data_IF_741223998253
#
_entry.id   IF_741223998253
#
_cell.length_a   1.000
_cell.length_b   1.000
_cell.length_c   1.000
_cell.angle_alpha   90.00
_cell.angle_beta   90.00
_cell.angle_gamma   90.00
#
_symmetry.space_group_name_H-M   'P 1'
#
loop_
_entity.id
_entity.type
_entity.pdbx_description
1 polymer ?
#
# COMPACT_ATOMS: atom_id res chain seq x y z
N UNK A 1 8.80 -27.37 1.06
CA UNK A 1 9.39 -28.35 -0.02
C UNK A 1 8.68 -27.09 -1.04
N UNK A 2 9.94 -26.53 -2.33
CA UNK A 2 9.37 -26.15 -3.56
C UNK A 2 9.04 -27.64 -4.19
N UNK A 3 7.91 -27.34 -5.23
CA UNK A 3 7.61 -28.43 -6.22
C UNK A 3 7.57 -27.43 -7.43
N UNK A 4 8.56 -27.64 -8.25
CA UNK A 4 8.83 -26.77 -10.00
C UNK A 4 8.10 -28.30 -10.78
N UNK A 5 6.84 -27.59 -11.22
CA UNK A 5 6.06 -28.15 -12.27
C UNK A 5 6.16 -27.17 -13.36
N UNK A 6 6.35 -27.62 -15.04
CA UNK A 6 6.48 -27.14 -15.63
C UNK A 6 5.30 -26.12 -16.01
N UNK A 7 5.16 -25.05 -15.72
CA UNK A 7 4.21 -24.24 -16.18
C UNK A 7 3.15 -23.86 -14.57
N UNK A 8 3.32 -24.21 -13.61
CA UNK A 8 3.36 -24.09 -12.34
C UNK A 8 4.49 -24.01 -11.22
N UNK A 9 4.80 -22.79 -10.89
CA UNK A 9 5.99 -21.82 -10.05
C UNK A 9 5.96 -22.15 -8.53
N UNK A 10 4.94 -22.03 -7.83
CA UNK A 10 5.20 -22.20 -6.46
C UNK A 10 4.22 -22.40 -5.55
N UNK A 11 3.50 -23.80 -5.03
CA UNK A 11 3.38 -23.27 -3.74
C UNK A 11 4.43 -23.05 -2.56
N UNK A 12 3.98 -22.25 -1.96
CA UNK A 12 4.84 -21.57 -0.79
C UNK A 12 3.83 -21.85 0.52
N UNK A 13 4.17 -22.51 1.29
CA UNK A 13 3.28 -22.45 2.29
C UNK A 13 4.14 -21.34 3.98
N UNK A 14 3.56 -20.26 4.47
CA UNK A 14 4.04 -19.59 5.16
C UNK A 14 4.84 -20.31 6.37
N UNK A 15 5.59 -19.48 6.98
CA UNK A 15 6.34 -19.86 8.31
C UNK A 15 5.07 -20.56 9.38
N UNK A 16 5.70 -22.18 9.43
CA UNK A 16 5.08 -22.84 10.67
C UNK A 16 5.53 -22.68 12.77
N UNK A 17 6.55 -21.99 12.58
CA UNK A 17 6.43 -21.24 14.06
C UNK A 17 5.67 -20.63 15.25
N UNK A 18 4.61 -19.86 14.04
CA UNK A 18 3.82 -19.45 15.30
C UNK A 18 1.97 -19.75 15.14
N UNK A 19 2.09 -21.34 14.49
CA UNK A 19 0.23 -21.07 13.87
C UNK A 19 -0.55 -21.61 15.23
N UNK A 20 -0.88 -20.99 15.53
CA UNK A 20 -2.21 -20.87 16.47
C UNK A 20 -3.02 -21.97 15.52
N UNK A 21 -3.85 -22.58 16.39
CA UNK A 21 -5.14 -23.21 15.96
C UNK A 21 -5.90 -22.72 14.90
N UNK A 22 -5.62 -23.12 13.42
CA UNK A 22 -7.00 -22.67 12.23
C UNK A 22 -6.21 -21.36 11.66
N UNK A 23 -5.02 -20.98 11.57
CA UNK A 23 -3.41 -20.38 10.69
C UNK A 23 -3.27 -21.28 10.25
N UNK A 24 -3.11 -20.24 9.07
CA UNK A 24 -1.94 -20.76 7.78
C UNK A 24 -2.24 -19.64 6.60
N UNK A 25 -1.47 -19.92 5.53
CA UNK A 25 -0.92 -18.99 4.58
C UNK A 25 -0.65 -19.88 3.21
N UNK A 26 -1.13 -20.14 2.42
CA UNK A 26 -0.76 -20.54 1.08
C UNK A 26 -1.15 -19.57 -0.44
N UNK A 27 -0.35 -19.83 -1.09
CA UNK A 27 -0.08 -18.50 -2.09
C UNK A 27 0.21 -19.82 -3.37
N UNK A 28 -0.79 -19.65 -4.50
CA UNK A 28 -0.17 -20.49 -5.84
C UNK A 28 -0.09 -19.37 -7.06
N UNK A 29 1.03 -19.09 -7.89
CA UNK A 29 1.26 -18.45 -9.07
C UNK A 29 1.11 -19.53 -10.75
N UNK A 30 0.69 -18.79 -11.36
CA UNK A 30 0.95 -19.56 -12.05
C UNK A 30 1.16 -18.59 -13.25
N UNK A 31 2.75 -18.89 -14.26
CA UNK A 31 2.69 -17.65 -15.14
C UNK A 31 2.56 -18.45 -17.04
N UNK A 32 2.41 -17.66 -17.57
CA UNK A 32 2.58 -17.82 -19.55
C UNK A 32 2.81 -16.30 -20.03
N UNK A 33 3.77 -16.86 -20.17
CA UNK A 33 4.53 -15.24 -21.19
C UNK A 33 4.18 -14.24 -20.35
N UNK A 34 3.41 -13.13 -21.12
CA UNK A 34 2.93 -11.75 -20.17
C UNK A 34 2.00 -11.68 -19.19
N UNK A 35 1.42 -13.27 -18.94
CA UNK A 35 0.50 -12.80 -18.06
C UNK A 35 0.66 -14.14 -16.96
N UNK A 36 0.47 -13.91 -15.82
CA UNK A 36 -0.04 -14.42 -14.59
C UNK A 36 -1.06 -14.20 -13.38
N UNK A 37 -1.65 -15.66 -13.18
CA UNK A 37 -2.33 -15.44 -11.69
C UNK A 37 -2.07 -16.06 -10.69
N UNK A 38 -2.67 -15.17 -9.95
CA UNK A 38 -2.15 -16.24 -8.68
C UNK A 38 -3.37 -15.89 -7.48
N UNK A 39 -3.34 -16.74 -6.60
CA UNK A 39 -4.40 -17.50 -5.61
C UNK A 39 -3.22 -16.93 -4.34
N UNK A 40 -3.98 -16.37 -3.35
CA UNK A 40 -3.68 -16.48 -2.22
C UNK A 40 -4.95 -16.29 -1.12
N UNK A 41 -4.41 -17.58 -0.09
CA UNK A 41 -5.65 -17.39 0.99
C UNK A 41 -4.70 -17.69 2.39
N UNK A 42 -5.13 -17.11 3.66
CA UNK A 42 -4.53 -16.78 4.57
C UNK A 42 -5.80 -16.68 5.66
N UNK A 43 -5.46 -16.90 6.63
CA UNK A 43 -5.82 -17.16 7.94
C UNK A 43 -5.48 -17.17 9.14
N UNK A 44 -5.55 -15.46 9.82
CA UNK A 44 -4.43 -15.37 10.76
C UNK A 44 -5.28 -14.68 12.22
N UNK A 45 -4.60 -15.05 13.48
CA UNK A 45 -5.41 -14.43 14.72
C UNK A 45 -5.42 -13.51 14.90
N UNK A 46 -6.25 -12.20 15.26
CA UNK A 46 -5.76 -11.29 15.72
C UNK A 46 -4.76 -11.17 16.74
N UNK A 47 -4.40 -9.72 16.77
CA UNK A 47 -3.03 -9.34 17.32
C UNK A 47 -3.19 -9.47 19.06
N UNK A 48 -2.36 -9.60 19.75
CA UNK A 48 -3.00 -9.89 21.49
C UNK A 48 -3.15 -8.02 22.08
N UNK A 49 -2.92 -6.89 21.26
CA UNK A 49 -3.75 -5.91 21.55
C UNK A 49 -5.34 -5.77 21.28
N UNK A 50 -5.61 -6.57 20.22
CA UNK A 50 -6.92 -6.63 19.90
C UNK A 50 -7.77 -7.16 20.64
N UNK A 51 -7.14 -8.62 21.10
CA UNK A 51 -7.72 -9.35 21.90
C UNK A 51 -7.44 -9.08 23.48
N UNK A 52 -6.67 -8.67 23.93
CA UNK A 52 -6.25 -8.27 25.44
C UNK A 52 -5.87 -6.75 25.08
N UNK A 53 -6.61 -5.51 26.44
CA UNK A 53 -5.74 -4.57 26.69
C UNK A 53 -6.17 -3.79 27.95
N UNK A 54 -5.22 -3.64 28.82
CA UNK A 54 -5.91 -2.91 30.38
C UNK A 54 -5.22 -1.95 30.35
N UNK A 55 -5.73 -0.91 30.25
CA UNK A 55 -4.90 0.60 30.55
C UNK A 55 -5.94 1.69 31.64
N UNK A 56 -5.55 3.08 31.22
CA UNK A 56 -6.03 3.63 32.68
C UNK A 56 -7.28 4.47 31.82
N UNK A 57 -7.60 4.03 30.43
CA UNK A 57 -8.79 4.56 29.60
C UNK A 57 -9.61 3.72 29.33
N UNK A 58 -9.36 2.50 28.58
CA UNK A 58 -9.60 1.25 27.50
C UNK A 58 -9.47 -0.20 28.34
N UNK A 59 -10.20 -0.76 28.40
CA UNK A 59 -9.86 -2.15 28.86
C UNK A 59 -10.80 -2.81 27.89
N UNK A 60 -10.48 -3.95 27.70
CA UNK A 60 -11.38 -5.56 26.76
C UNK A 60 -10.39 -6.39 26.81
N UNK A 61 -11.01 -7.86 26.69
CA UNK A 61 -11.01 -8.76 27.02
C UNK A 61 -11.78 -9.76 25.92
N UNK A 62 -11.27 -10.09 24.73
CA UNK A 62 -11.62 -10.95 23.49
C UNK A 62 -10.67 -12.07 23.29
N UNK A 63 -10.42 -12.73 24.50
CA UNK A 63 -9.45 -14.21 24.14
C UNK A 63 -10.77 -15.52 24.48
N UNK A 64 -10.11 -16.50 23.86
CA UNK A 64 -11.42 -17.25 23.94
C UNK A 64 -11.71 -18.34 25.31
N UNK A 65 -10.82 -18.15 26.51
CA UNK A 65 -10.35 -18.64 27.93
C UNK A 65 -10.83 -17.52 28.74
N UNK A 66 -11.55 -16.63 28.51
CA UNK A 66 -11.98 -15.03 29.56
C UNK A 66 -13.34 -15.22 29.47
N UNK A 67 -13.93 -15.24 30.82
CA UNK A 67 -15.22 -15.08 31.06
C UNK A 67 -15.43 -12.90 30.73
N UNK A 68 -15.08 -12.92 29.33
CA UNK A 68 -15.02 -11.19 29.04
C UNK A 68 -16.04 -10.95 27.43
N UNK A 69 -15.66 -10.37 26.92
CA UNK A 69 -16.56 -10.33 25.63
C UNK A 69 -15.95 -11.20 24.58
N UNK A 70 -17.17 -11.64 24.03
CA UNK A 70 -16.85 -12.31 22.59
C UNK A 70 -15.78 -12.57 22.34
N UNK A 71 -15.19 -13.89 22.33
CA UNK A 71 -13.44 -14.27 21.10
C UNK A 71 -13.89 -13.83 20.10
N UNK A 72 -12.36 -13.38 19.39
CA UNK A 72 -12.52 -12.99 18.00
C UNK A 72 -12.24 -13.98 17.41
N UNK A 73 -12.91 -14.61 16.14
CA UNK A 73 -12.60 -15.48 14.79
C UNK A 73 -11.04 -14.71 14.09
N UNK A 74 -10.39 -15.90 13.61
CA UNK A 74 -9.59 -15.84 12.95
C UNK A 74 -9.53 -14.43 11.50
N UNK A 75 -9.07 -14.12 11.44
CA UNK A 75 -9.20 -12.77 10.00
C UNK A 75 -8.47 -13.99 8.67
N UNK A 76 -9.59 -14.57 7.92
CA UNK A 76 -9.52 -14.61 6.63
C UNK A 76 -9.42 -13.86 5.55
N UNK A 77 -8.43 -14.27 4.57
CA UNK A 77 -8.33 -13.41 3.49
C UNK A 77 -8.27 -14.79 2.29
N UNK A 78 -8.80 -13.93 1.31
CA UNK A 78 -9.22 -14.90 0.24
C UNK A 78 -8.78 -13.73 -1.26
N UNK A 79 -7.62 -13.78 -1.79
CA UNK A 79 -7.45 -12.80 -3.04
C UNK A 79 -7.01 -13.58 -3.96
N UNK A 80 -7.06 -12.99 -5.26
CA UNK A 80 -7.43 -13.61 -6.68
C UNK A 80 -6.88 -12.54 -7.34
N UNK A 81 -5.69 -12.56 -8.24
CA UNK A 81 -5.11 -11.43 -8.88
C UNK A 81 -4.90 -12.09 -10.57
N UNK A 82 -4.99 -11.25 -11.53
CA UNK A 82 -4.80 -11.86 -12.59
C UNK A 82 -3.66 -10.52 -12.77
N UNK A 83 -2.66 -10.57 -13.45
CA UNK A 83 -1.59 -10.05 -13.97
C UNK A 83 -0.97 -9.67 -15.35
N UNK A 84 -0.90 -8.80 -15.91
CA UNK A 84 0.12 -8.71 -17.64
C UNK A 84 1.01 -7.79 -16.88
N UNK A 85 2.29 -8.43 -17.56
CA UNK A 85 3.58 -7.35 -17.63
C UNK A 85 4.04 -7.74 -18.84
N UNK A 86 3.90 -6.80 -19.79
CA UNK A 86 4.83 -6.63 -21.06
C UNK A 86 5.96 -5.70 -21.45
N UNK A 87 6.99 -5.98 -21.98
CA UNK A 87 7.78 -5.53 -22.98
C UNK A 87 7.49 -4.92 -24.33
N UNK A 88 7.10 -3.66 -24.05
CA UNK A 88 6.70 -3.24 -25.57
C UNK A 88 7.89 -2.88 -26.74
N UNK A 89 7.67 -3.38 -28.17
CA UNK A 89 8.51 -2.64 -28.68
C UNK A 89 8.81 -1.39 -28.99
N UNK A 90 10.19 -1.02 -29.48
CA UNK A 90 9.59 0.44 -30.44
C UNK A 90 10.09 1.46 -29.39
N UNK A 91 10.96 1.18 -27.85
CA UNK A 91 11.49 2.47 -27.51
C UNK A 91 12.59 1.33 -26.40
N UNK A 92 13.20 1.92 -26.02
CA UNK A 92 14.12 1.69 -24.47
C UNK A 92 13.47 1.37 -23.48
N UNK A 93 13.28 0.40 -22.23
CA UNK A 93 12.73 0.89 -21.36
C UNK A 93 11.29 1.05 -21.17
N UNK A 94 10.68 0.37 -22.34
CA UNK A 94 9.54 0.07 -22.75
C UNK A 94 8.45 -0.76 -21.56
N UNK A 95 7.94 -0.80 -20.99
CA UNK A 95 7.65 -1.83 -19.95
C UNK A 95 5.45 -0.97 -19.23
N UNK A 96 4.77 -1.91 -20.01
CA UNK A 96 3.39 -1.89 -19.66
C UNK A 96 2.96 -3.09 -18.52
N UNK A 97 2.50 -2.34 -17.49
CA UNK A 97 1.82 -3.98 -16.18
C UNK A 97 0.34 -3.57 -15.79
N UNK A 98 -0.26 -4.10 -16.05
CA UNK A 98 -1.61 -4.17 -15.13
C UNK A 98 -1.91 -5.38 -14.52
N UNK A 99 -2.24 -5.41 -13.47
CA UNK A 99 -3.11 -6.33 -12.91
C UNK A 99 -4.69 -6.15 -12.32
N UNK A 100 -5.14 -6.79 -11.66
CA UNK A 100 -6.78 -7.00 -11.18
C UNK A 100 -6.73 -8.05 -10.66
N UNK A 101 -7.33 -7.08 -9.25
CA UNK A 101 -7.27 -8.22 -7.98
C UNK A 101 -8.84 -8.22 -7.31
N UNK A 102 -9.32 -9.17 -7.19
CA UNK A 102 -10.41 -9.42 -6.16
C UNK A 102 -10.23 -10.06 -4.63
N UNK A 103 -10.18 -9.35 -3.51
CA UNK A 103 -10.23 -9.84 -2.27
C UNK A 103 -11.30 -9.84 -1.32
N UNK A 104 -11.14 -10.94 -1.09
CA UNK A 104 -12.67 -11.51 -0.08
C UNK A 104 -12.28 -11.69 1.61
N UNK A 105 -12.55 -10.53 2.32
CA UNK A 105 -12.02 -10.05 3.47
C UNK A 105 -12.85 -10.26 4.78
N UNK A 106 -12.62 -12.04 5.89
CA UNK A 106 -13.97 -12.15 6.61
C UNK A 106 -13.42 -12.09 7.84
N UNK A 107 -14.54 -11.62 9.05
CA UNK A 107 -13.61 -11.22 10.29
C UNK A 107 -12.60 -10.14 10.42
N UNK A 108 -12.69 -9.41 10.02
CA UNK A 108 -11.42 -8.44 10.24
C UNK A 108 -11.74 -7.78 11.11
N UNK A 109 -11.17 -7.60 11.96
CA UNK A 109 -10.91 -6.75 13.19
C UNK A 109 -10.35 -5.92 13.16
N UNK A 110 -11.21 -4.42 13.54
CA UNK A 110 -10.64 -3.21 13.10
C UNK A 110 -11.46 -2.38 14.88
N UNK A 111 -10.68 -1.40 14.76
CA UNK A 111 -10.96 -0.17 15.96
C UNK A 111 -12.46 0.58 15.43
N UNK A 112 -13.65 0.67 16.42
CA UNK A 112 -14.43 1.32 16.03
C UNK A 112 -14.12 2.62 16.37
N UNK A 113 -15.80 3.47 16.37
CA UNK A 113 -15.48 4.70 16.69
C UNK A 113 -15.03 5.47 17.83
N UNK A 114 -15.52 4.46 18.73
CA UNK A 114 -14.84 4.22 20.27
C UNK A 114 -13.82 3.87 20.86
N UNK A 115 -12.81 3.76 19.72
CA UNK A 115 -11.51 2.98 19.52
C UNK A 115 -11.19 1.78 20.55
N UNK A 116 -12.70 1.28 20.58
CA UNK A 116 -12.69 -0.39 20.86
C UNK A 116 -12.61 -1.40 19.79
N UNK A 117 -12.25 -2.50 19.80
CA UNK A 117 -11.75 -3.22 18.84
C UNK A 117 -13.25 -4.20 18.57
N UNK A 118 -13.10 -4.71 17.18
CA UNK A 118 -14.55 -4.66 16.41
C UNK A 118 -14.80 -5.53 15.80
N UNK A 119 -15.09 -6.86 15.47
CA UNK A 119 -14.98 -7.83 14.13
C UNK A 119 -15.92 -7.71 13.22
N UNK A 120 -15.95 -7.32 12.04
CA UNK A 120 -16.73 -7.93 11.15
C UNK A 120 -17.26 -8.98 10.99
N UNK A 121 -19.10 -8.83 10.62
CA UNK A 121 -19.75 -9.90 10.79
C UNK A 121 -19.96 -10.67 9.79
N UNK A 122 -20.14 -9.50 8.37
CA UNK A 122 -19.99 -9.76 7.33
C UNK A 122 -18.93 -9.63 6.46
N UNK A 123 -18.71 -10.29 4.98
CA UNK A 123 -17.45 -10.22 4.39
C UNK A 123 -17.40 -9.16 3.83
N UNK A 124 -16.19 -8.74 3.54
CA UNK A 124 -15.64 -7.77 2.51
C UNK A 124 -15.31 -7.97 1.66
N UNK A 125 -15.93 -7.06 0.54
CA UNK A 125 -15.31 -7.50 -0.87
C UNK A 125 -14.36 -6.53 -1.35
N UNK A 126 -13.12 -6.54 -2.00
CA UNK A 126 -12.63 -5.17 -2.70
C UNK A 126 -12.16 -5.96 -3.65
N UNK A 127 -11.91 -5.08 -4.95
CA UNK A 127 -11.46 -4.86 -6.33
C UNK A 127 -10.40 -3.78 -6.07
N UNK A 128 -8.94 -4.34 -7.01
CA UNK A 128 -8.19 -3.30 -6.84
C UNK A 128 -7.62 -3.54 -8.23
N UNK A 129 -7.60 -2.91 -8.96
CA UNK A 129 -7.28 -2.70 -10.30
C UNK A 129 -5.58 -1.67 -10.07
N UNK A 130 -4.83 -2.22 -10.51
CA UNK A 130 -3.50 -1.37 -10.76
C UNK A 130 -3.29 -1.58 -12.26
N UNK A 131 -2.34 -0.24 -12.72
CA UNK A 131 -1.70 -0.28 -13.92
C UNK A 131 -0.57 0.56 -14.15
N UNK A 132 0.87 0.36 -14.26
CA UNK A 132 2.10 0.84 -15.04
C UNK A 132 2.52 1.06 -16.42
N UNK A 133 3.05 2.24 -16.78
CA UNK A 133 3.63 2.35 -17.76
C UNK A 133 4.73 3.11 -17.55
N UNK A 134 5.67 2.63 -18.11
CA UNK A 134 7.17 2.93 -18.37
C UNK A 134 7.50 2.83 -19.53
N UNK A 135 8.36 4.57 -19.68
CA UNK A 135 8.75 4.58 -21.28
C UNK A 135 9.83 5.69 -21.26
N UNK A 136 11.04 5.06 -22.04
CA UNK A 136 12.02 6.12 -22.40
C UNK A 136 12.36 6.44 -23.67
N UNK A 137 12.38 7.94 -23.98
CA UNK A 137 12.75 8.38 -24.78
C UNK A 137 14.16 8.69 -25.33
N UNK A 138 15.19 8.25 -25.57
CA UNK A 138 16.57 8.94 -25.58
C UNK A 138 16.79 9.19 -24.51
N UNK A 139 17.35 10.42 -23.79
CA UNK A 139 17.52 10.82 -22.44
C UNK A 139 15.93 10.79 -21.63
N UNK A 140 15.18 10.96 -21.86
CA UNK A 140 14.03 11.32 -21.49
C UNK A 140 12.77 10.15 -21.20
N UNK A 141 12.38 9.71 -19.48
CA UNK A 141 12.09 8.76 -19.13
C UNK A 141 10.58 9.16 -18.09
N UNK A 142 9.28 8.48 -18.14
CA UNK A 142 8.01 8.78 -18.20
C UNK A 142 8.03 7.48 -17.33
N UNK A 143 7.79 7.46 -15.91
CA UNK A 143 6.78 6.16 -15.44
C UNK A 143 5.77 6.69 -15.11
N UNK A 144 4.83 6.01 -15.50
CA UNK A 144 3.48 6.06 -14.28
C UNK A 144 2.81 5.41 -13.69
N UNK A 145 2.04 5.46 -12.48
CA UNK A 145 1.24 3.85 -12.29
C UNK A 145 0.24 4.61 -11.39
N UNK A 146 -0.67 3.99 -11.47
CA UNK A 146 -2.29 4.49 -11.01
C UNK A 146 -2.95 3.04 -10.25
N UNK A 147 -3.17 3.06 -8.70
CA UNK A 147 -3.93 2.23 -7.95
C UNK A 147 -5.65 2.79 -7.84
N UNK A 148 -6.30 1.85 -8.33
CA UNK A 148 -7.85 1.95 -8.56
C UNK A 148 -8.33 1.15 -7.22
N UNK A 149 -9.12 0.96 -6.39
CA UNK A 149 -9.83 0.44 -5.19
C UNK A 149 -11.18 0.41 -5.08
N UNK A 150 -11.92 -0.33 -5.26
CA UNK A 150 -13.27 -0.42 -4.97
C UNK A 150 -13.92 -1.05 -4.19
N UNK A 151 -14.68 -0.47 -3.56
CA UNK A 151 -15.44 -1.88 -2.22
C UNK A 151 -14.93 -0.97 -0.59
N UNK A 152 -13.67 0.02 -1.05
CA UNK A 152 -13.63 0.57 0.46
C UNK A 152 -14.14 2.08 0.44
N UNK A 153 -15.21 2.43 -0.15
CA UNK A 153 -15.51 3.31 -0.69
C UNK A 153 -16.73 3.37 0.33
N UNK A 154 -16.79 4.99 0.81
CA UNK A 154 -18.29 5.82 1.71
C UNK A 154 -18.88 4.86 2.93
N UNK A 155 -18.77 3.47 2.92
CA UNK A 155 -19.65 2.96 4.16
C UNK A 155 -19.06 2.00 4.39
N UNK A 156 -18.09 1.67 3.94
CA UNK A 156 -16.95 0.78 5.22
C UNK A 156 -16.65 1.03 6.61
N UNK A 157 -17.58 0.41 7.23
CA UNK A 157 -17.04 0.48 8.68
C UNK A 157 -15.84 0.05 8.88
N UNK A 158 -14.93 -0.75 8.59
CA UNK A 158 -13.96 -1.11 8.84
C UNK A 158 -12.79 -0.75 7.48
N UNK A 159 -13.06 -0.18 6.80
CA UNK A 159 -11.61 0.23 5.68
C UNK A 159 -11.79 1.39 5.12
N UNK A 160 -10.76 2.08 5.67
CA UNK A 160 -9.93 3.34 5.02
C UNK A 160 -9.57 3.44 3.69
N UNK A 161 -9.90 3.23 2.59
CA UNK A 161 -8.30 3.71 1.59
C UNK A 161 -9.19 4.48 0.47
N UNK A 162 -7.91 5.24 -0.21
CA UNK A 162 -8.46 6.03 -1.10
C UNK A 162 -8.95 5.30 -2.08
N UNK A 163 -9.90 5.78 -3.25
CA UNK A 163 -10.40 4.95 -4.14
C UNK A 163 -9.32 4.96 -5.01
N UNK A 164 -8.37 6.40 -5.26
CA UNK A 164 -7.31 6.83 -6.41
C UNK A 164 -6.08 7.04 -5.74
N UNK A 165 -5.31 6.25 -5.90
CA UNK A 165 -3.81 6.93 -5.74
C UNK A 165 -2.80 6.91 -7.10
N UNK A 166 -2.10 7.80 -7.53
CA UNK A 166 -1.30 8.17 -8.62
C UNK A 166 -0.20 8.38 -8.58
N UNK A 167 0.65 7.69 -9.04
CA UNK A 167 2.44 8.36 -9.33
C UNK A 167 2.98 8.47 -10.19
N UNK A 168 3.38 9.89 -10.93
CA UNK A 168 3.71 10.07 -12.16
C UNK A 168 5.30 10.48 -12.06
N UNK A 169 6.47 10.41 -12.68
CA UNK A 169 7.86 10.76 -12.74
C UNK A 169 8.42 10.95 -14.10
N UNK A 170 8.64 11.73 -13.89
CA UNK A 170 9.19 12.51 -15.63
C UNK A 170 10.70 12.76 -15.54
N UNK A 171 11.76 12.60 -16.51
CA UNK A 171 12.78 12.76 -15.81
C UNK A 171 13.85 12.65 -17.07
N UNK A 172 14.76 13.57 -16.62
CA UNK A 172 15.88 13.61 -17.81
C UNK A 172 17.08 12.55 -17.33
N UNK A 173 17.48 11.82 -18.06
CA UNK A 173 18.70 11.35 -17.50
C UNK A 173 20.31 11.09 -18.87
N UNK A 174 21.79 11.42 -18.18
CA UNK A 174 22.66 11.29 -19.20
C UNK A 174 23.99 11.66 -17.99
N UNK A 175 25.16 10.99 -18.82
CA UNK A 175 25.92 10.84 -18.42
C UNK A 175 26.91 12.49 -18.51
N UNK A 176 27.97 12.62 -17.95
CA UNK A 176 28.32 14.16 -17.60
C UNK A 176 29.67 14.00 -17.00
N UNK A 177 30.43 14.97 -17.26
CA UNK A 177 31.90 14.84 -17.07
C UNK A 177 32.78 13.23 -17.57
N UNK A 178 32.34 13.34 -18.95
CA UNK A 178 33.22 12.76 -19.70
C UNK A 178 32.89 11.06 -19.12
N UNK A 179 31.33 11.52 -18.88
CA UNK A 179 30.91 9.82 -18.38
C UNK A 179 31.66 9.36 -16.41
N UNK A 180 31.65 10.39 -16.17
CA UNK A 180 31.95 9.77 -15.51
C UNK A 180 31.26 9.99 -13.94
N UNK A 181 30.12 10.80 -14.22
CA UNK A 181 28.64 10.82 -13.56
C UNK A 181 27.54 10.26 -14.13
N UNK A 182 26.88 9.74 -13.93
CA UNK A 182 25.86 9.57 -14.33
C UNK A 182 24.63 10.25 -13.57
N UNK A 183 23.22 10.61 -14.33
CA UNK A 183 22.49 11.93 -13.72
C UNK A 183 21.36 11.46 -14.06
N UNK A 184 20.42 11.55 -13.01
CA UNK A 184 18.72 12.19 -13.53
C UNK A 184 18.24 13.13 -12.57
N UNK A 185 17.47 14.06 -13.43
CA UNK A 185 17.00 15.02 -13.05
C UNK A 185 15.44 14.68 -13.46
N UNK A 186 14.47 15.29 -12.65
CA UNK A 186 13.17 14.98 -13.15
C UNK A 186 12.09 15.43 -12.02
N UNK A 187 10.78 15.43 -12.26
CA UNK A 187 9.62 15.55 -11.51
C UNK A 187 8.89 14.42 -11.24
N UNK A 188 8.27 14.70 -10.11
CA UNK A 188 7.48 13.60 -9.49
C UNK A 188 6.25 14.33 -9.06
N UNK A 189 5.23 13.38 -9.49
CA UNK A 189 3.55 14.01 -8.61
C UNK A 189 3.16 12.55 -8.05
N UNK A 190 2.58 12.74 -7.20
CA UNK A 190 2.02 11.79 -6.37
C UNK A 190 0.50 12.42 -6.30
N UNK A 191 -0.89 12.29 -7.01
CA UNK A 191 -1.91 12.21 -6.37
C UNK A 191 -3.01 11.09 -5.74
N UNK A 192 -3.70 11.65 -4.73
CA UNK A 192 -4.55 10.54 -3.93
C UNK A 192 -6.12 11.21 -3.87
N UNK A 193 -6.95 10.39 -3.87
CA UNK A 193 -8.13 10.34 -3.77
C UNK A 193 -8.89 11.01 -2.52
N UNK A 194 -9.85 12.13 -1.95
CA UNK A 194 -10.50 12.18 -0.64
C UNK A 194 -10.90 10.88 -0.28
N UNK A 195 -11.20 10.66 0.77
CA UNK A 195 -11.12 9.42 1.70
C UNK A 195 -11.46 10.01 3.11
N UNK A 196 -12.23 9.32 3.73
CA UNK A 196 -12.22 9.52 5.16
C UNK A 196 -11.06 8.33 6.09
N UNK A 197 -10.28 8.53 6.78
CA UNK A 197 -9.03 8.74 7.13
C UNK A 197 -9.42 7.80 8.55
N UNK A 198 -8.30 6.95 9.45
CA UNK A 198 -8.32 6.92 10.59
C UNK A 198 -7.75 8.10 11.56
N UNK A 199 -8.48 7.93 12.68
CA UNK A 199 -7.84 9.25 13.67
C UNK A 199 -7.17 7.88 14.26
N UNK A 200 -6.05 8.62 15.07
CA UNK A 200 -5.24 7.92 16.22
C UNK A 200 -5.50 8.25 17.73
N UNK A 201 -5.52 7.06 18.15
CA UNK A 201 -5.77 7.19 19.63
C UNK A 201 -4.24 6.96 20.41
N UNK A 202 -3.59 8.02 20.94
CA UNK A 202 -2.42 8.40 21.78
C UNK A 202 -2.72 6.92 22.63
N UNK A 203 -3.53 6.98 23.64
CA UNK A 203 -3.73 5.99 25.10
C UNK A 203 -3.63 4.24 24.44
N UNK A 204 -4.09 3.68 23.43
CA UNK A 204 -4.12 2.42 23.11
C UNK A 204 -3.03 2.58 21.55
N UNK A 205 -2.38 3.60 21.26
CA UNK A 205 -1.37 3.41 20.02
C UNK A 205 -2.07 2.81 18.73
N UNK A 206 -3.36 2.54 18.70
CA UNK A 206 -3.65 2.05 17.75
C UNK A 206 -4.45 3.39 16.76
N UNK A 207 -4.99 2.71 15.66
CA UNK A 207 -5.59 4.00 14.86
C UNK A 207 -6.94 3.02 14.86
N UNK A 208 -7.97 3.86 14.95
CA UNK A 208 -9.39 3.76 15.25
C UNK A 208 -9.98 4.68 13.93
N UNK A 209 -11.79 3.87 14.04
CA UNK A 209 -13.12 4.95 12.95
C UNK A 209 -12.93 6.30 13.45
N UNK A 210 -13.17 7.15 12.70
CA UNK A 210 -13.79 8.76 12.98
C UNK A 210 -14.28 9.53 11.68
N UNK A 211 -15.66 9.81 11.90
CA UNK A 211 -16.29 10.10 10.97
C UNK A 211 -16.53 11.64 10.51
N UNK A 212 -15.80 12.30 11.47
CA UNK A 212 -16.26 14.02 11.47
C UNK A 212 -14.82 14.26 10.62
N UNK A 213 -13.72 13.49 10.00
CA UNK A 213 -12.92 13.85 9.34
C UNK A 213 -12.84 13.40 8.38
N UNK A 214 -12.78 14.11 6.98
CA UNK A 214 -12.33 13.93 5.64
C UNK A 214 -11.11 14.30 5.13
N UNK A 215 -9.95 13.37 4.93
CA UNK A 215 -8.72 13.57 3.93
C UNK A 215 -9.42 13.62 2.70
N UNK A 216 -9.04 15.51 2.21
CA UNK A 216 -9.68 16.03 0.70
C UNK A 216 -8.35 15.35 -0.55
N UNK A 217 -8.97 15.43 -1.67
CA UNK A 217 -8.22 15.10 -2.44
C UNK A 217 -6.71 15.86 -2.71
N UNK A 218 -5.64 15.18 -2.67
CA UNK A 218 -4.38 16.34 -2.64
C UNK A 218 -3.68 15.51 -4.04
N UNK A 219 -2.39 16.50 -4.58
CA UNK A 219 -1.77 16.11 -5.45
C UNK A 219 -0.49 16.88 -4.59
N UNK A 220 0.41 16.13 -4.38
CA UNK A 220 2.05 16.57 -4.40
C UNK A 220 3.04 16.38 -5.25
N UNK A 221 3.13 17.97 -6.14
CA UNK A 221 4.71 17.58 -7.05
C UNK A 221 6.21 17.98 -6.31
N UNK A 222 6.67 17.19 -6.70
CA UNK A 222 8.49 16.93 -5.96
C UNK A 222 9.59 17.50 -7.35
N UNK A 223 10.42 18.10 -6.90
CA UNK A 223 12.26 17.75 -7.82
C UNK A 223 13.24 16.49 -7.00
N UNK A 224 13.81 16.51 -7.78
CA UNK A 224 14.38 15.33 -7.53
C UNK A 224 15.79 15.62 -8.76
N UNK A 225 16.84 15.24 -7.88
CA UNK A 225 18.63 15.16 -8.76
C UNK A 225 18.74 13.89 -8.08
N UNK A 226 19.75 12.92 -8.89
CA UNK A 226 20.52 11.75 -8.52
C UNK A 226 21.21 11.72 -8.73
N UNK A 227 22.53 11.34 -8.74
CA UNK A 227 24.02 11.20 -9.61
C UNK A 227 24.57 10.49 -9.04
N UNK A 228 25.31 9.05 -10.15
CA UNK A 228 26.08 7.94 -10.01
C UNK A 228 27.37 8.25 -10.08
N UNK A 229 28.42 8.45 -8.98
CA UNK A 229 29.76 8.38 -9.33
C UNK A 229 30.14 7.53 -8.87
N UNK A 230 30.49 6.27 -9.57
CA UNK A 230 31.00 5.36 -9.39
C UNK A 230 30.55 4.69 -8.24
N UNK A 231 31.01 4.24 -7.28
CA UNK A 231 30.47 3.65 -6.32
C UNK A 231 29.52 4.05 -5.13
N UNK A 232 29.19 5.38 -5.48
CA UNK A 232 28.85 6.64 -4.16
C UNK A 232 27.34 7.47 -5.62
N UNK A 233 26.13 6.98 -4.61
CA UNK A 233 24.72 7.59 -5.33
C UNK A 233 24.93 8.45 -4.00
N UNK A 234 24.84 10.24 -4.78
CA UNK A 234 24.40 10.87 -4.41
C UNK A 234 22.81 11.80 -4.96
N UNK A 235 21.80 12.30 -3.65
CA UNK A 235 20.29 12.57 -4.13
C UNK A 235 20.52 13.63 -3.13
N UNK A 236 19.36 14.98 -3.89
CA UNK A 236 18.87 15.74 -3.73
C UNK A 236 17.58 15.80 -3.90
N UNK A 237 16.23 16.21 -3.39
CA UNK A 237 14.75 16.06 -3.74
C UNK A 237 14.21 17.16 -2.71
N UNK A 238 13.40 17.65 -3.13
CA UNK A 238 12.35 19.02 -2.74
C UNK A 238 11.29 18.35 -3.09
N UNK A 239 10.37 17.32 -1.78
CA UNK A 239 8.98 17.21 -2.22
C UNK A 239 8.33 18.45 -1.67
N UNK A 240 6.67 18.50 -1.96
CA UNK A 240 5.87 19.51 -2.11
C UNK A 240 6.01 20.58 -2.99
N UNK A 241 6.67 20.83 -3.90
CA UNK A 241 6.73 22.12 -4.63
C UNK A 241 5.73 23.16 -4.87
N UNK A 242 4.93 22.81 -4.65
CA UNK A 242 3.31 23.06 -4.63
C UNK A 242 2.83 23.25 -3.50
N UNK A 243 3.39 23.79 -2.69
CA UNK A 243 2.82 24.13 -1.36
C UNK A 243 2.60 25.67 -1.66
N UNK A 244 1.05 26.02 -0.94
CA UNK A 244 1.03 27.19 -1.09
C UNK A 244 -0.06 27.45 -2.27
N UNK A 245 0.65 26.78 -3.64
CA UNK A 245 -0.61 27.23 -4.57
C UNK A 245 -1.93 26.53 -4.54
N UNK A 246 -2.26 25.37 -3.73
CA UNK A 246 -3.51 24.60 -3.69
C UNK A 246 -4.27 24.48 -2.23
N UNK A 247 -3.50 25.91 -1.70
CA UNK A 247 -4.35 26.08 0.04
C UNK A 247 -3.42 25.69 1.03
N UNK A 248 -3.24 25.83 2.23
CA UNK A 248 -2.43 25.78 3.20
C UNK A 248 -1.48 24.17 3.56
N UNK A 249 -1.76 23.54 2.64
CA UNK A 249 -1.43 21.90 2.91
C UNK A 249 -2.25 20.63 3.02
N UNK A 250 -1.77 19.70 3.33
CA UNK A 250 -2.59 18.52 3.52
C UNK A 250 -2.64 17.79 4.52
N UNK A 251 -4.00 16.86 4.72
CA UNK A 251 -3.73 16.20 6.22
C UNK A 251 -3.14 14.25 5.57
N UNK A 252 -1.87 13.77 6.72
CA UNK A 252 -1.61 12.63 6.29
C UNK A 252 -2.50 11.55 7.14
N UNK A 253 -2.95 12.28 7.94
CA UNK A 253 -4.44 11.99 8.96
C UNK A 253 -5.01 12.48 9.35
N UNK A 254 -6.20 12.16 9.80
CA UNK A 254 -7.08 13.46 10.63
C UNK A 254 -6.27 13.89 11.77
N UNK A 255 -6.45 15.49 11.47
CA UNK A 255 -5.77 16.81 12.40
C UNK A 255 -4.19 16.48 12.36
N UNK A 256 -3.13 15.52 11.78
CA UNK A 256 -2.22 15.45 11.38
C UNK A 256 -1.92 16.17 9.77
N UNK A 257 -0.87 17.22 9.84
CA UNK A 257 -1.15 17.64 8.87
C UNK A 257 0.54 16.82 7.98
N UNK A 258 0.14 16.94 7.07
CA UNK A 258 1.82 16.44 6.35
C UNK A 258 3.01 17.07 6.48
N UNK A 259 4.31 16.85 6.13
CA UNK A 259 5.23 17.80 5.80
C UNK A 259 5.02 18.82 4.95
N UNK A 260 5.55 19.96 5.44
CA UNK A 260 5.70 21.10 4.19
C UNK A 260 7.05 21.02 3.18
N UNK A 261 7.09 21.61 2.58
CA UNK A 261 7.96 21.86 1.81
C UNK A 261 9.42 21.54 2.73
N UNK A 262 10.82 20.93 2.13
CA UNK A 262 11.84 20.32 2.82
C UNK A 262 12.84 20.32 1.37
N UNK A 263 14.46 20.35 1.98
CA UNK A 263 14.85 19.77 1.31
C UNK A 263 15.56 18.59 2.04
N UNK A 264 15.98 17.28 1.20
CA UNK A 264 16.08 15.90 0.93
C UNK A 264 17.64 15.43 0.96
N UNK A 265 18.22 15.44 1.23
CA UNK A 265 19.98 15.30 0.71
C UNK A 265 19.94 13.50 1.50
N UNK A 266 20.95 12.50 0.50
CA UNK A 266 21.76 11.51 0.88
C UNK A 266 22.63 10.95 -0.03
N UNK A 267 23.22 10.07 1.11
CA UNK A 267 24.74 9.43 -0.09
C UNK A 267 24.51 8.10 -0.14
#
# INVERSE_FOLDING_TARGET
GEVKSPGLTQLKAGPLNAIRSGEYWLRGTVRTGPLSGEVLLASYSPTLTQQEFVGNHYQWHHQPETDGDAAFKNTSTQQFTGRLSQRLPGFADHLFEASASAVNLLNYVYYDQNGLPAQLTSSKQLLIGFARHRVRFGRFGFDNQATYTKGAENNSEALRIPALVTESRAYYQSYIFGKAMFTQVGLEFYYQSRFRGYDYSPSTQQFYLKDNFTIRNYGVASAFFVADIKAVTVFLKVPYLNQGLNGAGYFASPYYPAYPRRFQFGI
#
